data_IF_707177997440
#
_entry.id   IF_707177997440
#
_cell.length_a   1.000
_cell.length_b   1.000
_cell.length_c   1.000
_cell.angle_alpha   90.00
_cell.angle_beta   90.00
_cell.angle_gamma   90.00
#
_symmetry.space_group_name_H-M   'P 1'
#
loop_
_entity.id
_entity.type
_entity.pdbx_description
1 polymer ?
#
# COMPACT_ATOMS: atom_id res chain seq x y z
N UNK A 1 -28.91 1.71 -46.05
CA UNK A 1 -28.15 1.65 -45.15
C UNK A 1 -27.03 1.43 -46.38
N UNK A 2 -26.61 -0.15 -46.55
CA UNK A 2 -25.59 -0.70 -47.52
C UNK A 2 -25.14 0.53 -48.53
N UNK A 3 -26.02 1.41 -49.20
CA UNK A 3 -25.36 2.64 -50.09
C UNK A 3 -24.28 3.64 -49.21
N UNK A 4 -25.23 3.57 -47.85
CA UNK A 4 -24.26 5.11 -47.74
C UNK A 4 -22.80 4.87 -47.00
N UNK A 5 -22.75 3.23 -46.51
CA UNK A 5 -21.35 2.67 -46.41
C UNK A 5 -20.53 2.45 -47.15
N UNK A 6 -21.25 2.29 -48.44
CA UNK A 6 -20.43 1.96 -49.87
C UNK A 6 -19.78 3.31 -50.06
N UNK A 7 -20.37 4.17 -49.91
CA UNK A 7 -20.45 5.76 -50.53
C UNK A 7 -18.78 6.06 -49.46
N UNK A 8 -19.18 6.16 -48.46
CA UNK A 8 -18.17 6.60 -46.97
C UNK A 8 -16.70 5.56 -47.40
N UNK A 9 -16.55 4.07 -47.52
CA UNK A 9 -15.41 3.42 -48.00
C UNK A 9 -14.81 3.70 -48.80
N UNK A 10 -15.26 3.95 -50.06
CA UNK A 10 -13.94 4.91 -50.83
C UNK A 10 -13.45 5.93 -50.77
N UNK A 11 -13.91 6.98 -49.58
CA UNK A 11 -13.31 8.26 -49.10
C UNK A 11 -12.45 8.28 -47.55
N UNK A 12 -12.08 7.13 -47.04
CA UNK A 12 -11.96 6.87 -46.02
C UNK A 12 -10.22 6.59 -45.91
N UNK A 13 -9.76 7.38 -45.64
CA UNK A 13 -8.36 6.82 -45.10
C UNK A 13 -7.80 5.96 -44.39
N UNK A 14 -7.64 4.47 -44.63
CA UNK A 14 -7.66 3.62 -43.68
C UNK A 14 -6.45 3.55 -42.75
N UNK A 15 -4.83 4.02 -43.62
CA UNK A 15 -3.80 4.32 -42.71
C UNK A 15 -3.86 5.63 -41.89
N UNK A 16 -4.84 6.77 -42.00
CA UNK A 16 -4.71 7.30 -41.43
C UNK A 16 -5.55 6.75 -40.01
N UNK A 17 -7.02 6.54 -40.09
CA UNK A 17 -7.29 6.30 -38.93
C UNK A 17 -6.59 5.00 -37.95
N UNK A 18 -6.10 4.37 -38.78
CA UNK A 18 -5.06 2.90 -38.52
C UNK A 18 -4.13 3.56 -37.38
N UNK A 19 -3.22 4.30 -37.80
CA UNK A 19 -2.69 5.33 -36.69
C UNK A 19 -3.19 5.68 -35.85
N UNK A 20 -4.04 6.67 -35.71
CA UNK A 20 -4.68 7.33 -34.55
C UNK A 20 -5.38 6.28 -33.86
N UNK A 21 -5.93 5.06 -34.16
CA UNK A 21 -6.62 3.77 -33.47
C UNK A 21 -5.37 3.51 -32.53
N UNK A 22 -4.05 3.01 -33.66
CA UNK A 22 -2.80 2.74 -32.50
C UNK A 22 -2.37 3.93 -31.73
N UNK A 23 -2.22 4.90 -31.88
CA UNK A 23 -2.09 6.07 -30.73
C UNK A 23 -2.68 5.83 -29.57
N UNK A 24 -4.16 5.89 -30.02
CA UNK A 24 -4.84 5.62 -28.44
C UNK A 24 -4.69 4.53 -28.27
N UNK A 25 -4.62 2.74 -28.71
CA UNK A 25 -4.66 1.81 -28.10
C UNK A 25 -3.16 2.11 -27.03
N UNK A 26 -1.92 2.58 -27.21
CA UNK A 26 -1.40 2.85 -26.63
C UNK A 26 -1.59 4.15 -25.17
N UNK A 27 -1.75 5.08 -25.53
CA UNK A 27 -2.66 5.50 -24.59
C UNK A 27 -3.44 5.02 -23.38
N UNK A 28 -4.16 3.96 -24.35
CA UNK A 28 -5.38 3.65 -23.89
C UNK A 28 -4.69 2.07 -22.48
N UNK A 29 -3.93 1.34 -22.83
CA UNK A 29 -3.19 0.38 -22.80
C UNK A 29 -2.27 0.86 -21.40
N UNK A 30 -1.90 2.27 -21.32
CA UNK A 30 -1.15 3.35 -19.74
C UNK A 30 -1.57 3.43 -19.21
N UNK A 31 -3.29 4.25 -19.60
CA UNK A 31 -3.87 4.18 -18.30
C UNK A 31 -4.59 3.17 -17.90
N UNK A 32 -5.06 2.12 -18.92
CA UNK A 32 -5.56 0.94 -17.84
C UNK A 32 -4.56 0.21 -17.22
N UNK A 33 -3.03 0.56 -17.63
CA UNK A 33 -2.24 -0.47 -16.78
C UNK A 33 -1.84 -0.02 -15.35
N UNK A 34 -2.22 1.57 -15.79
CA UNK A 34 -1.55 2.81 -14.69
C UNK A 34 -2.84 3.25 -13.21
N UNK A 35 -3.86 2.48 -14.26
CA UNK A 35 -5.10 2.29 -12.97
C UNK A 35 -5.00 1.31 -11.98
N UNK A 36 -4.69 -0.10 -12.72
CA UNK A 36 -4.59 -1.40 -12.33
C UNK A 36 -3.20 -1.41 -11.14
N UNK A 37 -2.45 -0.89 -11.53
CA UNK A 37 -0.85 -0.76 -10.87
C UNK A 37 -1.04 0.21 -9.50
N UNK A 38 -1.56 1.27 -9.58
CA UNK A 38 -2.36 2.07 -8.64
C UNK A 38 -2.90 1.39 -7.65
N UNK A 39 -4.22 1.01 -7.67
CA UNK A 39 -5.03 0.02 -7.01
C UNK A 39 -3.79 -0.94 -6.09
N UNK A 40 -3.02 -1.71 -6.57
CA UNK A 40 -2.57 -3.09 -6.51
C UNK A 40 -0.77 -2.39 -5.57
N UNK A 41 -0.40 -1.28 -5.91
CA UNK A 41 0.60 -0.39 -5.21
C UNK A 41 0.03 0.02 -3.80
N UNK A 42 -1.70 0.22 -3.97
CA UNK A 42 -1.97 0.44 -2.08
C UNK A 42 -2.20 -0.99 -2.09
N UNK A 43 -1.94 -1.95 -1.98
CA UNK A 43 -2.12 -3.51 -1.39
C UNK A 43 -0.67 -3.73 -0.67
N UNK A 44 0.08 -3.10 -1.70
CA UNK A 44 1.48 -3.32 -1.10
C UNK A 44 2.34 -3.23 0.26
N UNK A 45 1.36 -1.75 0.54
CA UNK A 45 1.41 -1.13 2.43
C UNK A 45 0.25 -2.25 3.11
N UNK A 46 -0.54 -3.05 2.44
CA UNK A 46 -1.66 -3.88 3.18
C UNK A 46 -0.78 -5.72 3.27
N UNK A 47 0.04 -5.65 3.08
CA UNK A 47 1.39 -6.87 3.19
C UNK A 47 1.32 -7.12 4.41
N UNK A 48 0.79 -8.03 5.27
CA UNK A 48 0.58 -8.19 6.41
C UNK A 48 2.15 -8.55 6.61
N UNK A 49 2.87 -7.80 7.57
CA UNK A 49 3.30 -8.08 8.65
C UNK A 49 2.30 -9.34 9.40
N UNK A 50 3.10 -10.67 9.67
CA UNK A 50 2.32 -11.86 10.05
C UNK A 50 1.36 -11.46 11.49
N UNK A 51 1.99 -10.27 12.01
CA UNK A 51 1.73 -9.90 13.47
C UNK A 51 0.91 -8.89 13.57
N UNK A 52 1.38 -7.98 13.16
CA UNK A 52 0.53 -6.73 12.81
C UNK A 52 -0.61 -6.65 12.17
N UNK A 53 -1.91 -6.66 12.25
CA UNK A 53 -3.30 -6.70 11.16
C UNK A 53 -3.11 -4.64 10.96
N UNK A 54 -2.92 -4.57 9.99
CA UNK A 54 -3.58 -3.33 9.10
C UNK A 54 -2.17 -2.33 9.05
N UNK A 55 -2.77 -1.53 8.39
CA UNK A 55 -1.77 -0.02 8.38
C UNK A 55 -1.29 0.57 9.64
N UNK A 56 -0.25 0.06 10.50
CA UNK A 56 0.03 0.66 11.32
C UNK A 56 1.19 2.06 11.26
N UNK A 57 1.15 3.16 11.80
CA UNK A 57 2.13 3.70 12.26
C UNK A 57 3.18 3.72 13.70
N UNK A 58 4.13 3.10 13.55
CA UNK A 58 4.77 4.05 15.30
C UNK A 58 5.17 5.35 15.08
N UNK A 59 4.54 6.09 16.06
CA UNK A 59 5.66 7.66 15.89
C UNK A 59 6.55 7.48 17.58
N UNK A 60 7.49 8.04 17.63
CA UNK A 60 8.13 8.77 18.33
C UNK A 60 8.76 9.79 18.26
N UNK A 61 9.15 10.58 19.54
CA UNK A 61 9.13 11.99 19.49
C UNK A 61 11.08 12.00 19.17
N UNK A 62 11.47 12.91 18.43
CA UNK A 62 12.89 12.73 17.95
C UNK A 62 13.67 13.16 19.25
N UNK A 63 14.84 12.43 19.20
CA UNK A 63 16.01 12.43 19.99
C UNK A 63 17.19 13.47 19.46
N UNK A 64 16.96 14.55 20.03
CA UNK A 64 18.00 15.75 19.52
C UNK A 64 19.20 15.68 20.76
N UNK A 65 20.84 15.77 19.81
CA UNK A 65 21.59 15.81 21.06
C UNK A 65 21.14 17.01 22.34
N UNK A 66 20.46 18.06 22.13
CA UNK A 66 20.36 19.24 23.13
C UNK A 66 18.85 18.25 23.95
N UNK A 67 18.25 17.36 23.44
CA UNK A 67 17.16 16.49 24.21
C UNK A 67 18.12 15.23 25.21
N UNK A 68 19.20 14.95 24.73
CA UNK A 68 20.39 14.14 25.24
C UNK A 68 20.87 14.72 26.38
N UNK A 69 21.28 16.22 26.21
CA UNK A 69 22.30 16.76 27.25
C UNK A 69 21.03 17.53 28.09
N UNK A 70 19.50 17.96 27.88
CA UNK A 70 18.49 18.05 28.83
C UNK A 70 18.44 16.64 29.52
N UNK A 71 18.20 15.51 28.55
CA UNK A 71 18.23 14.20 29.57
C UNK A 71 18.98 13.82 30.99
N UNK A 72 20.40 14.32 30.26
CA UNK A 72 21.66 14.35 31.53
C UNK A 72 21.83 15.29 32.64
N UNK A 73 20.36 15.95 32.47
CA UNK A 73 20.40 17.54 33.20
C UNK A 73 19.37 16.78 34.02
N UNK A 74 18.93 15.86 33.94
CA UNK A 74 17.36 15.52 34.79
C UNK A 74 16.15 15.92 33.93
N UNK A 75 15.92 16.16 32.90
CA UNK A 75 14.44 16.49 31.91
C UNK A 75 14.24 15.08 31.34
N UNK A 76 13.40 14.59 31.72
CA UNK A 76 13.44 13.12 31.41
C UNK A 76 13.26 12.76 29.90
N UNK A 77 13.05 11.40 28.78
CA UNK A 77 12.84 11.88 27.47
C UNK A 77 11.49 12.47 27.35
N UNK A 78 11.11 12.75 26.44
CA UNK A 78 10.12 13.74 25.15
C UNK A 78 9.16 12.33 25.62
N UNK A 79 8.15 12.65 25.92
CA UNK A 79 7.19 11.12 26.06
C UNK A 79 6.18 12.45 25.80
N UNK A 80 4.80 11.50 25.15
CA UNK A 80 3.42 11.68 24.46
C UNK A 80 2.84 12.18 25.89
N UNK A 81 1.98 13.41 25.93
CA UNK A 81 1.08 13.64 26.81
C UNK A 81 -0.34 12.90 26.19
N UNK A 82 -1.61 12.98 26.92
CA UNK A 82 -2.84 12.55 26.99
C UNK A 82 -3.44 13.62 25.59
N UNK A 83 -2.85 14.59 25.67
CA UNK A 83 -3.33 15.90 24.60
C UNK A 83 -3.00 15.56 23.46
N UNK A 84 -1.56 15.29 23.00
CA UNK A 84 -1.35 14.90 21.98
C UNK A 84 -1.75 13.77 20.92
N UNK A 85 -1.91 12.61 22.32
CA UNK A 85 -2.75 11.48 21.59
C UNK A 85 -3.80 11.63 21.23
N UNK A 86 -4.79 12.62 21.65
CA UNK A 86 -6.05 12.74 21.78
C UNK A 86 -6.15 13.80 20.59
N UNK A 87 -5.21 14.43 20.07
CA UNK A 87 -5.33 15.59 19.03
C UNK A 87 -4.83 14.08 17.69
N UNK A 88 -3.98 13.16 17.49
CA UNK A 88 -3.59 12.23 16.82
C UNK A 88 -5.21 11.62 16.44
N UNK A 89 -5.88 11.02 17.49
CA UNK A 89 -6.65 10.25 17.15
C UNK A 89 -7.73 10.78 16.86
N UNK A 90 -7.85 11.99 17.08
CA UNK A 90 -9.24 13.19 16.23
C UNK A 90 -9.07 12.89 14.50
N UNK A 91 -7.76 12.90 14.16
CA UNK A 91 -7.16 12.95 12.64
C UNK A 91 -7.94 12.32 11.95
N UNK A 92 -8.39 13.01 10.34
CA UNK A 92 -9.23 12.46 9.60
C UNK A 92 -8.05 11.11 9.12
N UNK A 93 -9.16 10.01 8.89
CA UNK A 93 -8.19 9.10 8.54
C UNK A 93 -7.36 7.91 9.54
N UNK A 94 -7.54 8.39 11.02
CA UNK A 94 -7.36 7.40 12.04
C UNK A 94 -8.29 6.94 12.94
N UNK A 95 -8.06 5.31 12.97
CA UNK A 95 -9.03 4.57 13.32
C UNK A 95 -8.59 4.05 14.89
N UNK A 96 -7.60 3.95 15.61
CA UNK A 96 -7.36 3.85 16.55
C UNK A 96 -5.73 4.39 16.96
N UNK A 97 -5.73 4.88 18.13
CA UNK A 97 -4.30 4.85 18.84
C UNK A 97 -3.72 4.74 19.98
N UNK A 98 -2.83 3.86 20.10
CA UNK A 98 -2.26 3.46 21.51
C UNK A 98 -1.18 3.55 22.00
N UNK A 99 -0.48 3.33 23.08
CA UNK A 99 0.66 3.76 23.65
C UNK A 99 1.33 2.44 23.46
N UNK A 100 2.83 2.46 23.87
CA UNK A 100 4.09 1.27 24.02
C UNK A 100 4.00 1.48 25.60
N UNK A 101 3.75 0.35 25.99
CA UNK A 101 3.95 0.07 27.68
C UNK A 101 5.19 -0.39 28.16
N UNK A 102 6.27 -0.30 28.51
CA UNK A 102 7.74 -0.70 28.56
C UNK A 102 7.46 -1.53 29.91
N UNK A 103 8.49 -2.28 30.08
CA UNK A 103 8.85 -3.03 31.49
C UNK A 103 9.45 -2.06 32.46
N UNK A 104 9.21 -1.97 33.78
CA UNK A 104 9.87 -1.49 34.82
C UNK A 104 10.70 -1.79 35.77
N UNK A 105 11.55 -3.55 35.22
CA UNK A 105 12.40 -4.07 35.68
C UNK A 105 12.75 -4.33 34.85
N UNK A 106 14.39 -4.41 35.62
CA UNK A 106 15.40 -5.19 34.56
C UNK A 106 15.19 -6.75 33.75
N UNK A 107 15.20 -6.99 32.85
CA UNK A 107 14.70 -8.58 31.95
C UNK A 107 15.68 -8.74 31.37
N UNK A 108 16.10 -9.70 31.55
CA UNK A 108 17.65 -10.60 30.78
C UNK A 108 17.16 -11.90 30.56
N UNK A 109 17.37 -11.75 28.86
CA UNK A 109 17.31 -12.65 27.97
C UNK A 109 18.38 -13.68 28.12
N UNK A 110 17.92 -15.04 27.52
CA UNK A 110 19.20 -15.87 27.38
C UNK A 110 18.91 -17.09 26.62
N UNK A 111 19.79 -17.34 25.13
CA UNK A 111 19.03 -18.47 24.52
C UNK A 111 20.86 -19.19 24.22
N UNK A 112 20.35 -20.60 24.61
CA UNK A 112 21.25 -21.65 24.80
C UNK A 112 21.25 -22.90 23.96
N UNK A 113 21.58 -22.64 22.70
CA UNK A 113 21.30 -23.55 21.37
C UNK A 113 22.93 -23.60 20.81
N UNK A 114 22.51 -25.45 20.84
CA UNK A 114 24.29 -26.25 20.22
C UNK A 114 25.66 -25.56 20.80
N UNK A 115 25.19 -25.36 22.11
CA UNK A 115 27.07 -25.50 22.63
C UNK A 115 27.10 -23.58 22.25
N UNK A 116 26.25 -22.75 21.71
CA UNK A 116 25.53 -21.79 22.07
C UNK A 116 25.08 -20.84 23.33
N UNK A 117 25.47 -20.05 24.15
CA UNK A 117 25.22 -19.50 25.47
C UNK A 117 25.57 -17.88 25.17
N UNK A 118 23.86 -17.14 25.08
CA UNK A 118 24.51 -15.93 24.62
C UNK A 118 22.84 -14.89 25.71
N UNK A 119 23.48 -14.63 26.84
CA UNK A 119 22.60 -13.70 28.02
C UNK A 119 23.13 -12.43 27.48
N UNK A 120 21.89 -11.48 27.43
CA UNK A 120 21.83 -10.22 27.13
C UNK A 120 20.54 -9.71 28.35
N UNK A 121 20.83 -8.05 28.41
CA UNK A 121 19.54 -7.41 29.05
C UNK A 121 18.66 -6.84 27.72
N UNK A 122 17.56 -7.28 28.02
CA UNK A 122 16.10 -7.22 27.14
C UNK A 122 15.30 -5.66 27.54
N UNK A 123 14.92 -5.81 26.15
CA UNK A 123 13.74 -4.63 26.69
C UNK A 123 12.70 -5.03 25.58
N UNK A 124 11.17 -5.48 27.02
CA UNK A 124 10.24 -5.45 26.71
C UNK A 124 9.38 -4.30 26.57
N UNK A 125 8.11 -4.78 25.80
CA UNK A 125 7.28 -3.77 25.81
C UNK A 125 6.00 -4.88 25.26
N UNK A 126 4.91 -4.01 25.60
CA UNK A 126 3.28 -3.92 25.08
C UNK A 126 2.77 -3.34 24.34
N UNK A 127 2.00 -3.32 23.25
CA UNK A 127 0.68 -2.91 22.88
C UNK A 127 -0.44 -3.45 22.94
N UNK A 128 -1.72 -2.80 23.35
CA UNK A 128 -3.08 -3.10 23.04
C UNK A 128 -2.69 -4.79 22.14
N UNK A 129 -3.79 -5.81 22.77
CA UNK A 129 -3.57 -7.08 21.79
C UNK A 129 -4.46 -6.94 20.78
N UNK A 130 -5.70 -5.46 20.32
CA UNK A 130 -6.05 -5.30 19.04
C UNK A 130 -5.17 -4.86 17.99
N UNK A 131 -3.90 -4.79 18.35
CA UNK A 131 -3.15 -4.03 17.34
C UNK A 131 -2.40 -5.77 16.71
N UNK A 132 -2.66 -6.83 17.28
CA UNK A 132 -1.73 -7.82 17.19
C UNK A 132 -3.12 -8.85 16.34
N UNK A 133 -2.40 -9.35 15.07
CA UNK A 133 -3.02 -10.49 14.49
C UNK A 133 -2.29 -11.58 15.00
N UNK A 134 -2.73 -12.05 16.33
CA UNK A 134 -2.48 -13.25 16.70
C UNK A 134 -3.64 -14.08 17.56
N UNK A 135 -3.67 -15.30 17.49
CA UNK A 135 -4.40 -16.47 18.26
C UNK A 135 -5.01 -15.46 19.66
N UNK A 136 -5.63 -15.53 20.30
CA UNK A 136 -5.63 -15.07 21.17
C UNK A 136 -5.28 -15.76 22.85
N UNK A 137 -5.11 -17.46 22.24
CA UNK A 137 -5.35 -18.30 22.68
C UNK A 137 -4.12 -18.90 23.07
N UNK A 138 -3.07 -18.30 21.87
CA UNK A 138 -1.93 -18.17 22.06
C UNK A 138 -1.22 -17.34 22.96
N UNK A 139 -1.94 -15.62 22.87
CA UNK A 139 -0.94 -14.81 23.19
C UNK A 139 -2.10 -14.59 24.51
N UNK A 140 -1.56 -15.29 25.54
CA UNK A 140 -1.86 -15.34 26.87
C UNK A 140 -1.41 -15.85 27.71
N UNK A 141 -0.76 -14.95 28.73
CA UNK A 141 0.40 -14.84 30.21
C UNK A 141 -0.34 -14.35 31.16
N UNK A 142 0.08 -15.27 32.49
CA UNK A 142 0.24 -14.53 33.62
C UNK A 142 1.27 -14.37 34.16
N UNK A 143 1.80 -13.61 35.01
CA UNK A 143 2.88 -13.39 35.51
C UNK A 143 3.24 -15.22 36.62
N UNK A 144 2.24 -16.17 36.73
CA UNK A 144 2.30 -17.17 37.82
C UNK A 144 2.41 -18.12 36.65
N UNK A 145 2.09 -18.15 35.39
CA UNK A 145 2.83 -18.83 34.34
C UNK A 145 4.50 -19.01 34.37
N UNK A 146 4.97 -20.28 33.61
CA UNK A 146 5.89 -20.31 33.60
C UNK A 146 6.75 -20.53 31.43
N UNK A 147 5.73 -20.14 31.35
CA UNK A 147 5.50 -19.97 29.75
C UNK A 147 4.71 -18.70 29.32
N UNK A 148 5.78 -17.74 28.60
CA UNK A 148 5.63 -16.20 27.90
C UNK A 148 5.56 -16.48 26.40
N UNK A 149 4.41 -16.20 26.09
CA UNK A 149 4.57 -15.84 24.79
C UNK A 149 5.16 -14.58 24.34
N UNK A 150 6.02 -14.68 23.25
CA UNK A 150 6.71 -13.60 22.90
C UNK A 150 6.77 -12.94 21.31
N UNK A 151 6.43 -12.00 21.07
CA UNK A 151 6.98 -11.76 18.98
C UNK A 151 8.44 -10.93 18.91
N UNK A 152 9.30 -11.43 18.26
CA UNK A 152 10.27 -11.04 18.48
C UNK A 152 10.79 -10.29 16.78
N UNK A 153 11.67 -8.94 16.57
CA UNK A 153 12.23 -8.82 16.01
C UNK A 153 12.62 -9.59 14.90
N UNK A 154 12.13 -9.20 13.55
CA UNK A 154 12.90 -10.33 12.20
C UNK A 154 14.52 -10.21 12.69
N UNK A 155 14.84 -8.93 13.05
CA UNK A 155 16.82 -8.39 13.03
C UNK A 155 17.43 -9.63 14.17
N UNK A 156 16.56 -10.06 14.65
CA UNK A 156 17.33 -11.54 15.84
C UNK A 156 17.73 -12.56 15.03
N UNK A 157 16.78 -12.62 13.63
CA UNK A 157 16.79 -13.81 13.09
C UNK A 157 18.04 -13.71 11.83
N UNK A 158 17.91 -12.36 11.44
CA UNK A 158 19.11 -11.85 10.90
C UNK A 158 20.32 -12.16 11.51
N UNK A 159 20.70 -11.86 12.50
CA UNK A 159 21.62 -11.19 13.41
C UNK A 159 22.56 -12.67 13.48
N UNK A 160 21.10 -14.05 14.21
CA UNK A 160 22.03 -15.40 14.09
C UNK A 160 22.29 -15.81 12.89
N UNK A 161 21.15 -15.28 11.32
CA UNK A 161 21.95 -16.22 9.99
C UNK A 161 23.44 -15.61 9.84
N UNK A 162 23.38 -14.05 9.83
CA UNK A 162 24.06 -13.27 9.00
C UNK A 162 25.49 -13.37 9.77
N UNK A 163 24.91 -12.90 11.38
CA UNK A 163 26.01 -12.95 12.05
C UNK A 163 26.47 -14.17 12.66
N UNK A 164 26.29 -14.74 13.49
CA UNK A 164 26.58 -15.85 14.23
C UNK A 164 26.89 -16.96 13.45
N UNK A 165 25.94 -17.35 12.69
CA UNK A 165 26.08 -18.94 12.20
C UNK A 165 27.00 -18.92 11.14
N UNK A 166 27.21 -17.99 10.49
CA UNK A 166 27.91 -17.53 9.34
C UNK A 166 29.21 -17.39 9.64
N UNK A 167 29.30 -16.69 11.16
CA UNK A 167 30.89 -16.86 11.60
C UNK A 167 31.73 -17.84 12.11
N UNK A 168 30.41 -18.79 13.05
CA UNK A 168 30.89 -20.39 13.18
C UNK A 168 30.60 -21.52 12.37
N UNK A 169 30.15 -21.12 11.55
CA UNK A 169 29.89 -22.55 10.57
C UNK A 169 28.54 -23.61 10.92
N UNK A 170 27.93 -22.89 11.98
CA UNK A 170 26.57 -23.57 12.18
C UNK A 170 25.20 -23.12 10.92
N UNK A 171 24.31 -24.23 11.13
CA UNK A 171 23.45 -23.95 9.95
C UNK A 171 22.73 -22.67 10.17
N UNK A 172 21.94 -22.10 9.38
CA UNK A 172 21.01 -20.81 9.61
C UNK A 172 19.61 -21.57 9.72
N UNK A 173 19.00 -20.64 10.39
CA UNK A 173 17.83 -21.04 10.98
C UNK A 173 16.37 -20.46 10.02
N UNK A 174 15.46 -21.48 9.41
CA UNK A 174 14.52 -20.85 9.20
C UNK A 174 13.50 -19.96 10.51
N UNK A 175 12.45 -19.50 9.77
CA UNK A 175 11.43 -19.03 10.53
C UNK A 175 10.86 -19.87 11.73
N UNK A 176 10.45 -20.69 10.76
CA UNK A 176 9.95 -22.16 12.28
C UNK A 176 11.35 -23.01 12.99
N UNK A 177 11.91 -23.18 12.61
CA UNK A 177 13.24 -24.09 13.56
C UNK A 177 13.39 -22.36 14.45
N UNK A 178 13.56 -21.12 14.20
CA UNK A 178 13.58 -20.46 14.76
C UNK A 178 12.75 -20.36 16.22
N UNK A 179 11.60 -20.31 16.07
CA UNK A 179 10.34 -19.94 16.77
C UNK A 179 10.22 -21.08 17.60
N UNK A 180 11.20 -22.08 17.47
CA UNK A 180 11.17 -23.48 18.57
C UNK A 180 12.24 -22.87 19.74
N UNK A 181 13.19 -22.22 19.49
CA UNK A 181 14.22 -21.89 20.43
C UNK A 181 13.38 -21.41 21.32
N UNK A 182 13.84 -22.09 22.74
CA UNK A 182 13.25 -21.45 23.89
C UNK A 182 14.45 -20.18 24.59
N UNK A 183 13.75 -19.15 24.73
CA UNK A 183 14.53 -17.67 25.50
C UNK A 183 14.47 -18.17 26.58
N UNK A 184 15.35 -18.17 27.46
CA UNK A 184 15.32 -18.62 28.73
C UNK A 184 14.90 -16.50 29.26
N UNK A 185 14.10 -16.01 29.99
CA UNK A 185 13.64 -15.20 30.43
C UNK A 185 14.05 -14.70 32.01
N UNK A 186 14.73 -13.93 32.51
CA UNK A 186 15.32 -13.78 33.80
C UNK A 186 14.79 -12.22 34.61
N UNK A 187 13.62 -12.11 34.99
CA UNK A 187 12.85 -10.92 35.88
C UNK A 187 13.53 -10.53 36.74
N UNK A 188 14.09 -9.73 37.47
CA UNK A 188 14.48 -8.74 38.10
C UNK A 188 13.58 -7.83 38.93
N UNK A 189 13.17 -7.87 39.87
CA UNK A 189 12.21 -6.46 40.78
C UNK A 189 12.36 -6.44 42.39
N UNK A 190 11.14 -5.94 42.61
CA UNK A 190 11.42 -5.75 43.84
C UNK A 190 10.80 -6.91 44.72
N UNK A 191 9.78 -7.95 43.74
CA UNK A 191 9.51 -9.21 44.87
C UNK A 191 10.72 -10.25 44.56
N UNK A 192 12.05 -9.89 44.34
CA UNK A 192 13.23 -10.81 44.00
C UNK A 192 13.53 -11.20 42.56
N UNK A 193 13.58 -12.66 41.83
CA UNK A 193 14.02 -12.81 40.54
C UNK A 193 12.80 -13.98 40.21
N UNK A 194 12.37 -13.86 39.30
CA UNK A 194 12.05 -15.19 38.43
C UNK A 194 12.21 -15.43 36.99
N UNK A 195 11.97 -16.57 36.71
CA UNK A 195 12.54 -17.39 35.79
C UNK A 195 11.37 -17.69 34.86
N UNK A 196 11.34 -17.50 33.89
CA UNK A 196 10.26 -17.61 32.84
C UNK A 196 10.75 -18.23 31.39
N UNK A 197 10.04 -18.86 30.54
CA UNK A 197 10.46 -19.57 29.24
C UNK A 197 9.77 -18.85 28.43
N UNK A 198 10.52 -17.56 27.34
CA UNK A 198 9.83 -17.11 26.06
C UNK A 198 9.68 -18.15 25.04
N UNK A 199 8.71 -18.24 24.51
CA UNK A 199 7.83 -18.89 23.52
C UNK A 199 7.71 -18.07 22.82
N UNK A 200 8.69 -18.10 21.35
CA UNK A 200 8.17 -17.01 19.98
C UNK A 200 7.07 -17.49 19.62
N UNK A 201 5.97 -16.60 19.35
CA UNK A 201 4.69 -17.13 18.77
C UNK A 201 4.50 -16.06 17.06
N UNK A 202 5.35 -15.04 16.89
CA UNK A 202 5.64 -14.42 15.88
C UNK A 202 6.77 -13.79 15.60
N UNK A 203 7.46 -13.44 14.47
CA UNK A 203 8.04 -12.69 14.05
C UNK A 203 7.58 -11.14 13.76
N UNK A 204 8.36 -10.21 14.12
CA UNK A 204 8.17 -8.45 13.53
C UNK A 204 8.94 -7.87 12.36
N UNK A 205 8.94 -7.35 11.88
CA UNK A 205 9.91 -6.39 10.81
C UNK A 205 9.77 -5.08 10.80
N UNK A 206 8.05 -4.53 11.27
CA UNK A 206 7.89 -3.28 11.77
C UNK A 206 8.34 -2.85 13.52
N UNK A 207 8.44 -4.28 14.30
CA UNK A 207 9.06 -3.48 15.58
C UNK A 207 10.29 -3.82 15.74
N UNK A 208 11.54 -2.83 16.58
CA UNK A 208 13.01 -3.59 16.76
C UNK A 208 12.29 -3.41 18.21
N UNK A 209 11.12 -3.77 18.83
CA UNK A 209 10.98 -4.39 20.41
C UNK A 209 10.50 -5.92 20.38
N UNK A 210 10.60 -6.47 21.89
CA UNK A 210 10.34 -7.81 22.19
C UNK A 210 9.09 -7.25 22.59
N UNK A 211 7.98 -7.90 21.89
CA UNK A 211 6.71 -7.71 22.72
C UNK A 211 6.05 -9.06 23.46
N UNK A 212 5.18 -8.55 24.66
CA UNK A 212 4.93 -9.90 25.18
C UNK A 212 3.00 -9.75 25.77
N UNK A 213 2.27 -10.13 26.23
CA UNK A 213 1.07 -10.03 26.17
C UNK A 213 1.00 -8.67 27.33
N UNK A 214 0.13 -7.83 26.48
CA UNK A 214 -0.30 -6.51 27.61
C UNK A 214 -0.93 -6.76 29.19
N UNK A 215 -1.94 -8.11 29.83
CA UNK A 215 -2.22 -8.50 30.71
C UNK A 215 -0.94 -8.42 31.65
N UNK A 216 0.05 -9.75 30.75
CA UNK A 216 1.18 -9.88 31.94
C UNK A 216 1.99 -8.90 31.79
N UNK A 217 2.38 -7.84 31.05
CA UNK A 217 3.05 -6.79 31.34
C UNK A 217 2.88 -5.83 32.38
N UNK A 218 1.58 -5.25 32.72
CA UNK A 218 0.47 -4.89 33.54
C UNK A 218 0.81 -5.63 34.88
N UNK A 219 0.48 -6.50 34.90
CA UNK A 219 0.84 -6.97 36.85
C UNK A 219 1.97 -7.57 36.83
N UNK A 220 2.79 -7.63 36.10
CA UNK A 220 4.60 -7.80 35.90
C UNK A 220 4.68 -6.31 36.50
N UNK A 221 4.36 -5.53 36.05
CA UNK A 221 5.26 -3.96 36.82
C UNK A 221 4.49 -3.67 37.87
N UNK A 222 3.28 -4.34 38.42
CA UNK A 222 2.76 -4.11 39.59
C UNK A 222 3.56 -5.26 40.26
N UNK A 223 4.21 -6.63 40.20
CA UNK A 223 4.95 -6.69 40.91
C UNK A 223 6.43 -6.79 40.95
N UNK A 224 7.23 -6.70 40.09
CA UNK A 224 7.95 -6.23 40.04
C UNK A 224 9.07 -4.98 39.65
N UNK A 225 8.00 -3.60 39.44
CA UNK A 225 8.81 -2.49 39.26
C UNK A 225 9.87 -1.90 39.95
N UNK A 226 10.87 -1.77 39.86
CA UNK A 226 11.96 -1.26 40.34
C UNK A 226 12.08 0.46 39.95
N UNK A 227 11.11 1.11 39.06
CA UNK A 227 11.02 1.95 38.40
C UNK A 227 9.65 3.06 38.70
N UNK A 228 9.32 4.31 38.72
CA UNK A 228 8.08 4.79 38.48
C UNK A 228 7.83 4.64 36.80
N UNK A 229 6.86 4.54 36.75
CA UNK A 229 5.57 4.32 35.18
C UNK A 229 6.37 5.90 34.39
N UNK A 230 7.03 5.35 33.54
CA UNK A 230 7.27 6.29 32.79
C UNK A 230 5.71 7.12 31.81
N UNK A 231 5.54 8.06 30.71
CA UNK A 231 4.61 8.62 29.88
C UNK A 231 5.20 7.79 28.95
N UNK A 232 4.60 7.77 27.74
CA UNK A 232 5.19 6.76 26.76
C UNK A 232 5.99 7.69 25.80
N UNK A 233 7.11 7.18 24.98
CA UNK A 233 7.67 7.87 24.60
C UNK A 233 7.48 7.42 22.69
N UNK A 234 6.73 6.40 22.93
CA UNK A 234 5.91 5.89 21.23
C UNK A 234 4.30 5.58 21.42
N UNK A 235 4.22 5.81 20.55
CA UNK A 235 2.11 5.51 20.11
C UNK A 235 2.49 5.09 18.69
N UNK A 236 1.36 4.14 18.64
CA UNK A 236 0.89 3.22 17.41
C UNK A 236 -0.34 3.74 16.94
N UNK A 237 -0.11 3.95 15.65
CA UNK A 237 -1.44 4.75 15.15
C UNK A 237 -2.09 3.88 14.25
N UNK A 238 -3.15 3.12 14.05
CA UNK A 238 -3.94 2.89 13.53
C UNK A 238 -4.26 3.97 12.14
N UNK A 239 -4.12 3.78 10.72
CA UNK A 239 -4.09 4.66 9.83
C UNK A 239 -5.07 3.74 8.78
N UNK A 240 -5.83 4.48 8.01
CA UNK A 240 -6.43 3.80 6.95
C UNK A 240 -5.62 3.75 5.84
N UNK A 241 -6.15 3.05 4.59
CA UNK A 241 -4.97 2.72 3.49
C UNK A 241 -4.25 4.16 2.75
N UNK A 242 -5.05 5.86 3.55
CA UNK A 242 -4.72 6.72 3.21
C UNK A 242 -4.08 7.42 4.55
N UNK A 243 -2.88 7.30 4.92
CA UNK A 243 -2.73 8.16 5.91
C UNK A 243 -3.06 9.41 5.35
N UNK A 244 -3.68 9.91 6.29
CA UNK A 244 -4.69 11.34 5.71
C UNK A 244 -3.44 12.68 5.53
N UNK A 245 -3.46 13.19 4.34
CA UNK A 245 -2.62 14.54 4.61
C UNK A 245 -2.50 15.23 5.89
N UNK A 246 -3.32 15.05 6.28
CA UNK A 246 -3.54 16.06 7.50
C UNK A 246 -2.34 14.95 8.93
N UNK A 247 -2.32 13.79 8.94
CA UNK A 247 -1.47 13.06 10.02
C UNK A 247 -0.52 13.05 9.49
N UNK A 248 -0.06 13.05 8.16
CA UNK A 248 1.44 13.39 7.83
C UNK A 248 1.52 14.66 7.89
N UNK A 249 1.00 16.16 7.42
CA UNK A 249 1.74 17.33 7.87
C UNK A 249 1.71 17.19 9.22
N UNK A 250 0.71 17.01 10.25
CA UNK A 250 1.45 16.94 11.47
C UNK A 250 2.25 16.08 11.98
N UNK A 251 2.92 15.14 11.45
CA UNK A 251 3.87 14.41 11.82
C UNK A 251 5.34 15.41 11.47
N UNK A 252 5.30 16.23 10.33
CA UNK A 252 6.23 16.83 10.36
C UNK A 252 6.50 17.87 10.89
N UNK A 253 5.08 18.19 10.86
CA UNK A 253 4.88 20.08 11.84
C UNK A 253 5.77 19.81 13.06
N UNK A 254 5.34 18.68 13.95
CA UNK A 254 5.26 17.90 15.24
C UNK A 254 7.22 17.60 15.22
N UNK A 255 7.37 16.92 14.03
CA UNK A 255 8.96 16.59 14.15
C UNK A 255 9.03 15.47 14.25
N UNK A 256 7.18 14.13 14.76
CA UNK A 256 7.42 13.00 14.74
C UNK A 256 8.26 12.38 13.93
N UNK A 257 9.08 10.66 14.61
CA UNK A 257 9.62 10.16 13.84
C UNK A 257 8.88 8.78 13.89
N UNK A 258 8.95 8.44 12.74
CA UNK A 258 8.30 7.27 12.51
C UNK A 258 9.30 6.10 12.73
N UNK A 259 9.36 4.80 13.13
CA UNK A 259 10.09 3.94 13.88
C UNK A 259 9.77 2.91 12.77
N UNK A 260 10.55 1.72 12.66
CA UNK A 260 10.07 0.35 12.24
C UNK A 260 10.59 0.66 10.45
N UNK A 261 10.96 1.00 9.82
CA UNK A 261 10.88 0.64 8.34
C UNK A 261 10.07 1.16 7.47
N UNK A 262 8.71 1.10 7.91
CA UNK A 262 7.64 2.33 7.62
C UNK A 262 7.67 3.31 7.12
N UNK A 263 8.93 4.07 7.22
CA UNK A 263 8.88 5.54 7.04
C UNK A 263 9.79 5.18 5.25
N UNK A 264 10.54 4.45 5.45
CA UNK A 264 11.12 4.36 3.77
C UNK A 264 9.95 3.61 3.17
N UNK A 265 9.07 3.00 3.20
CA UNK A 265 8.11 2.19 2.99
C UNK A 265 7.21 3.30 2.27
N UNK A 266 6.75 4.21 3.33
CA UNK A 266 5.68 5.23 2.95
C UNK A 266 6.12 6.04 2.08
N UNK A 267 7.49 6.72 2.01
CA UNK A 267 7.96 7.56 1.35
C UNK A 267 7.91 6.66 0.09
N UNK A 268 8.54 5.60 -0.02
CA UNK A 268 8.23 4.58 -1.18
C UNK A 268 7.49 4.49 -2.00
N UNK A 269 6.21 4.43 -1.25
CA UNK A 269 4.83 3.99 -1.70
C UNK A 269 4.36 5.60 -2.36
N UNK A 270 4.60 6.43 -1.61
CA UNK A 270 4.43 7.67 -2.03
C UNK A 270 4.87 8.37 -3.35
N UNK A 271 6.70 7.79 -3.70
CA UNK A 271 6.71 8.34 -5.01
C UNK A 271 6.16 7.39 -6.23
N UNK A 272 6.36 6.42 -5.80
CA UNK A 272 5.46 5.11 -6.40
C UNK A 272 4.48 5.85 -6.57
N UNK A 273 3.61 5.85 -6.59
CA UNK A 273 2.01 6.66 -6.46
C UNK A 273 2.17 7.67 -7.33
N UNK A 274 3.19 8.66 -7.28
CA UNK A 274 3.33 9.91 -8.20
C UNK A 274 3.82 9.78 -9.45
N UNK A 275 4.61 8.69 -9.46
CA UNK A 275 5.18 8.30 -10.76
C UNK A 275 3.94 7.58 -12.03
N UNK A 276 3.55 6.66 -11.33
CA UNK A 276 1.81 5.80 -11.42
C UNK A 276 1.41 7.07 -12.07
N UNK A 277 1.13 7.82 -11.24
CA UNK A 277 -0.15 9.10 -11.58
C UNK A 277 0.74 10.17 -12.63
N UNK A 278 2.01 10.15 -12.63
CA UNK A 278 2.82 11.28 -14.04
C UNK A 278 2.05 10.03 -15.41
N UNK A 279 2.66 8.83 -14.67
CA UNK A 279 2.39 7.70 -16.30
C UNK A 279 0.50 7.82 -16.86
N UNK A 280 -0.27 8.07 -16.00
CA UNK A 280 -1.61 8.10 -16.33
C UNK A 280 -1.72 9.04 -16.63
N UNK A 281 -1.18 10.84 -16.06
CA UNK A 281 -1.53 11.54 -16.99
C UNK A 281 -1.30 11.60 -18.48
N UNK A 282 0.16 11.10 -18.54
CA UNK A 282 0.63 10.90 -20.02
C UNK A 282 -0.59 10.33 -20.94
N UNK A 283 -0.16 9.23 -19.99
CA UNK A 283 -1.43 7.87 -21.12
C UNK A 283 -2.85 8.56 -21.52
N UNK A 284 -3.40 9.72 -20.82
CA UNK A 284 -4.69 10.03 -21.04
C UNK A 284 -4.10 11.38 -21.62
N UNK A 285 -3.10 12.07 -21.75
CA UNK A 285 -2.72 13.07 -22.81
C UNK A 285 -2.47 12.35 -23.93
N UNK A 286 -2.05 11.53 -24.17
CA UNK A 286 -2.28 10.25 -25.43
C UNK A 286 -3.57 10.16 -26.09
N UNK A 287 -3.83 9.59 -25.25
CA UNK A 287 -5.26 9.04 -25.64
C UNK A 287 -6.39 10.36 -25.78
N UNK A 288 -6.48 11.58 -24.89
CA UNK A 288 -7.00 12.40 -25.63
C UNK A 288 -6.22 13.20 -27.59
N UNK A 289 -5.15 12.73 -27.34
CA UNK A 289 -4.51 13.86 -28.78
C UNK A 289 -4.90 12.56 -29.79
N UNK A 290 -5.00 11.43 -29.40
CA UNK A 290 -5.98 10.68 -30.68
C UNK A 290 -6.97 10.59 -30.65
N UNK A 291 -8.14 10.67 -29.72
CA UNK A 291 -9.27 10.94 -30.13
C UNK A 291 -9.74 12.26 -30.33
N UNK A 292 -9.00 13.46 -30.29
CA UNK A 292 -9.06 14.97 -30.93
C UNK A 292 -8.60 14.42 -32.77
N UNK A 293 -7.63 13.76 -32.82
CA UNK A 293 -7.06 13.71 -34.27
C UNK A 293 -8.35 12.85 -34.78
N UNK A 294 -8.79 11.97 -34.60
CA UNK A 294 -9.88 10.43 -35.02
C UNK A 294 -10.79 12.08 -35.04
N UNK A 295 -11.75 12.02 -34.04
CA UNK A 295 -12.62 13.04 -34.38
C UNK A 295 -12.37 14.26 -35.67
N UNK A 296 -11.26 14.98 -35.69
CA UNK A 296 -10.98 16.09 -36.74
C UNK A 296 -11.35 15.31 -37.88
N UNK A 297 -10.45 14.14 -38.07
CA UNK A 297 -10.27 13.36 -39.36
C UNK A 297 -11.89 12.56 -39.94
N UNK A 298 -12.86 12.38 -38.63
CA UNK A 298 -14.17 12.63 -38.88
C UNK A 298 -15.15 13.68 -39.61
N UNK A 299 -14.21 14.83 -38.78
CA UNK A 299 -14.95 15.93 -39.40
C UNK A 299 -14.85 16.42 -40.69
N UNK A 300 -13.16 16.29 -41.40
CA UNK A 300 -12.71 16.21 -42.34
C UNK A 300 -13.75 15.21 -43.64
N UNK A 301 -13.78 13.96 -43.05
CA UNK A 301 -14.64 13.26 -43.82
C UNK A 301 -16.32 13.70 -43.93
N UNK A 302 -16.60 14.42 -43.28
CA UNK A 302 -17.86 14.30 -43.15
C UNK A 302 -18.27 16.10 -44.15
N UNK A 303 -16.89 17.12 -44.01
CA UNK A 303 -16.82 17.96 -45.02
C UNK A 303 -16.65 17.70 -46.97
N UNK A 304 -15.41 16.62 -47.03
CA UNK A 304 -15.43 16.20 -48.05
C UNK A 304 -16.65 15.21 -48.64
N UNK A 305 -17.41 14.38 -48.02
CA UNK A 305 -18.43 14.40 -48.38
C UNK A 305 -20.35 15.57 -48.64
N UNK A 306 -19.96 16.57 -48.09
CA UNK A 306 -20.94 17.86 -47.71
C UNK A 306 -21.96 17.76 -49.17
N UNK A 307 -21.22 17.47 -50.38
CA UNK A 307 -22.52 17.77 -51.53
C UNK A 307 -23.30 16.40 -51.49
N UNK A 308 -22.79 15.13 -51.09
CA UNK A 308 -23.77 13.83 -51.05
C UNK A 308 -24.53 13.97 -49.78
N UNK A 309 -23.96 14.54 -48.75
CA UNK A 309 -24.89 14.65 -47.50
C UNK A 309 -26.39 16.01 -47.85
N UNK A 310 -25.46 16.60 -48.84
CA UNK A 310 -26.94 17.60 -48.89
C UNK A 310 -28.14 17.06 -49.89
N UNK A 311 -27.40 16.29 -50.56
CA UNK A 311 -28.45 15.50 -51.75
C UNK A 311 -29.32 15.02 -50.82
N UNK A 312 -28.62 13.48 -50.23
CA UNK A 312 -29.42 13.19 -49.35
C UNK A 312 -30.61 13.68 -48.18
N UNK A 313 -29.96 14.77 -47.68
CA UNK A 313 -30.93 16.06 -47.11
C UNK A 313 -32.02 16.40 -47.72
N UNK A 314 -31.82 16.91 -48.95
CA UNK A 314 -32.65 17.16 -50.22
C UNK A 314 -33.74 15.90 -50.67
N UNK A 315 -33.06 14.83 -50.68
CA UNK A 315 -34.33 13.58 -51.24
C UNK A 315 -34.67 12.93 -49.52
N UNK A 316 -34.69 14.14 -48.72
CA UNK A 316 -35.92 13.91 -47.69
C UNK A 316 -35.67 12.74 -46.16
N UNK A 317 -33.91 12.37 -46.25
CA UNK A 317 -33.23 11.54 -45.55
C UNK A 317 -32.68 12.89 -44.39
N UNK A 318 -33.56 12.00 -43.30
CA UNK A 318 -32.92 12.61 -42.05
C UNK A 318 -31.90 12.77 -41.43
N UNK A 319 -31.21 14.03 -40.78
CA UNK A 319 -30.03 14.47 -40.17
C UNK A 319 -29.41 13.33 -39.53
N UNK A 320 -30.24 12.45 -38.23
CA UNK A 320 -29.55 11.28 -37.78
C UNK A 320 -28.91 9.96 -38.61
N UNK A 321 -29.88 9.71 -39.43
CA UNK A 321 -29.77 8.30 -40.30
C UNK A 321 -28.44 9.15 -41.25
N UNK A 322 -28.05 10.09 -41.87
CA UNK A 322 -26.97 10.60 -42.48
C UNK A 322 -25.76 11.00 -42.02
N UNK A 323 -25.63 10.97 -40.32
CA UNK A 323 -24.85 10.65 -39.48
C UNK A 323 -24.26 9.32 -38.61
N UNK A 324 -25.14 8.27 -39.32
CA UNK A 324 -25.29 7.06 -38.60
C UNK A 324 -24.41 6.44 -39.09
N UNK A 325 -23.31 6.39 -40.40
CA UNK A 325 -22.26 6.19 -40.24
C UNK A 325 -20.92 6.33 -40.42
N UNK A 326 -21.07 8.01 -40.31
CA UNK A 326 -19.95 8.44 -39.60
C UNK A 326 -19.90 7.96 -37.59
N UNK A 327 -20.63 8.01 -36.77
CA UNK A 327 -21.23 7.17 -35.87
C UNK A 327 -20.20 6.13 -35.79
N UNK A 328 -21.09 4.93 -36.51
CA UNK A 328 -20.76 3.71 -36.53
C UNK A 328 -19.54 3.68 -36.64
N UNK A 329 -18.66 4.49 -37.58
CA UNK A 329 -16.67 4.53 -37.87
C UNK A 329 -16.31 4.71 -36.52
N UNK A 330 -16.63 5.83 -35.74
CA UNK A 330 -15.65 6.53 -34.55
C UNK A 330 -16.02 5.39 -33.60
N UNK A 331 -17.27 5.33 -33.06
CA UNK A 331 -17.83 4.32 -32.04
C UNK A 331 -17.12 2.81 -32.33
N UNK A 332 -16.92 2.26 -33.89
CA UNK A 332 -16.72 1.20 -34.53
C UNK A 332 -15.04 0.96 -34.13
N UNK A 333 -14.28 2.20 -33.84
CA UNK A 333 -12.80 2.22 -33.69
C UNK A 333 -12.73 2.56 -32.48
N UNK A 334 -13.46 3.37 -31.53
CA UNK A 334 -13.23 3.21 -30.29
C UNK A 334 -13.26 2.23 -29.68
N UNK A 335 -14.57 1.33 -29.90
CA UNK A 335 -15.03 0.00 -28.92
C UNK A 335 -13.64 -0.79 -29.33
N UNK A 336 -13.04 -1.03 -30.80
CA UNK A 336 -11.81 -2.03 -31.16
C UNK A 336 -11.02 -1.40 -30.29
N UNK A 337 -10.18 -0.29 -29.66
CA UNK A 337 -9.56 0.23 -29.33
C UNK A 337 -9.60 -0.02 -28.13
N UNK A 338 -10.52 -0.23 -27.40
CA UNK A 338 -10.28 -0.34 -25.80
C UNK A 338 -11.25 -1.77 -25.56
N UNK A 339 -11.36 -2.12 -25.96
CA UNK A 339 -11.40 -3.75 -26.21
C UNK A 339 -9.89 -4.48 -26.45
N UNK A 340 -9.59 -4.30 -27.47
CA UNK A 340 -7.76 -4.73 -27.70
C UNK A 340 -7.28 -3.68 -26.40
N UNK A 341 -7.23 -3.12 -26.24
CA UNK A 341 -6.28 -2.34 -24.81
C UNK A 341 -6.96 -3.14 -23.14
N UNK A 342 -7.90 -3.54 -23.47
CA UNK A 342 -8.79 -4.42 -21.78
C UNK A 342 -7.77 -6.02 -21.87
N UNK A 343 -7.84 -6.44 -23.29
CA UNK A 343 -7.55 -7.79 -23.44
C UNK A 343 -6.05 -7.61 -23.32
N UNK A 344 -5.22 -7.00 -24.26
CA UNK A 344 -3.89 -7.01 -23.90
C UNK A 344 -3.68 -6.32 -21.93
N UNK A 345 -3.84 -5.62 -21.56
CA UNK A 345 -3.48 -4.94 -19.98
C UNK A 345 -3.88 -6.47 -19.58
N UNK A 346 -5.19 -7.02 -19.28
CA UNK A 346 -5.50 -8.42 -18.77
C UNK A 346 -4.49 -9.45 -19.17
N UNK A 347 -3.58 -9.93 -20.12
CA UNK A 347 -2.99 -11.09 -20.40
C UNK A 347 -1.64 -10.19 -20.14
N UNK A 348 -1.33 -8.73 -20.40
CA UNK A 348 0.77 -8.61 -19.75
C UNK A 348 0.47 -8.48 -18.32
N UNK A 349 -0.53 -7.89 -17.35
CA UNK A 349 -0.74 -7.83 -15.87
C UNK A 349 -0.15 -8.70 -14.92
N UNK A 350 -0.19 -10.03 -14.99
CA UNK A 350 0.46 -11.16 -14.53
C UNK A 350 1.82 -11.22 -15.07
N UNK A 351 2.02 -11.03 -15.69
CA UNK A 351 3.97 -10.82 -15.97
C UNK A 351 4.43 -10.05 -15.03
N UNK A 352 3.67 -8.48 -15.08
CA UNK A 352 4.07 -7.36 -14.05
C UNK A 352 3.64 -8.29 -12.32
N UNK A 353 3.19 -8.32 -12.34
CA UNK A 353 2.30 -8.92 -10.90
C UNK A 353 3.64 -9.83 -10.58
N UNK A 354 3.90 -11.15 -11.28
CA UNK A 354 4.97 -11.71 -11.01
C UNK A 354 6.15 -11.06 -10.61
N UNK A 355 6.72 -10.09 -11.14
CA UNK A 355 7.75 -9.60 -10.67
C UNK A 355 7.72 -8.57 -9.40
N UNK A 356 6.68 -8.39 -8.79
CA UNK A 356 6.22 -7.49 -7.77
C UNK A 356 6.26 -8.57 -7.05
N UNK A 357 5.92 -9.92 -7.61
CA UNK A 357 6.20 -10.72 -5.82
C UNK A 357 7.11 -11.40 -5.50
N UNK A 358 8.32 -11.16 -6.49
CA UNK A 358 9.69 -11.26 -6.10
C UNK A 358 9.97 -10.37 -4.95
N UNK A 359 9.20 -9.15 -5.19
CA UNK A 359 9.71 -7.94 -4.13
C UNK A 359 9.51 -7.92 -3.07
N UNK A 360 8.21 -8.33 -3.28
CA UNK A 360 7.31 -8.49 -1.87
C UNK A 360 6.28 -9.80 -1.93
N UNK A 361 6.67 -11.04 -1.19
CA UNK A 361 6.27 -11.90 -1.09
C UNK A 361 5.00 -11.54 -0.13
N UNK A 362 3.62 -12.42 -0.82
CA UNK A 362 1.74 -12.18 -0.39
C UNK A 362 1.73 -10.85 -0.99
N UNK A 363 2.33 -10.25 -2.32
CA UNK A 363 1.93 -9.64 -3.84
C UNK A 363 0.48 -9.78 -4.06
N UNK A 364 -0.74 -9.55 -3.47
CA UNK A 364 -1.94 -10.16 -4.39
C UNK A 364 -2.59 -9.13 -5.31
N UNK A 365 -2.98 -9.48 -6.26
CA UNK A 365 -3.58 -8.37 -7.28
C UNK A 365 -5.26 -8.48 -7.33
N UNK A 366 -5.08 -7.21 -7.18
CA UNK A 366 -6.78 -6.88 -7.59
C UNK A 366 -7.59 -7.10 -8.64
N UNK A 367 -8.13 -8.58 -9.16
CA UNK A 367 -8.88 -9.30 -10.55
C UNK A 367 -8.77 -8.21 -11.40
N UNK A 368 -9.05 -8.80 -12.37
CA UNK A 368 -9.14 -8.26 -13.61
C UNK A 368 -10.62 -6.92 -14.01
N UNK A 369 -11.65 -7.14 -12.95
CA UNK A 369 -12.78 -6.65 -12.91
C UNK A 369 -12.63 -5.23 -12.97
N UNK A 370 -11.47 -4.46 -12.09
CA UNK A 370 -11.20 -3.07 -12.66
C UNK A 370 -10.80 -2.81 -13.85
N UNK A 371 -10.25 -3.60 -14.63
CA UNK A 371 -9.52 -3.28 -16.12
C UNK A 371 -10.80 -3.28 -16.91
N UNK A 372 -11.95 -3.90 -16.77
CA UNK A 372 -13.07 -3.95 -17.55
C UNK A 372 -14.15 -3.07 -17.24
N UNK A 373 -14.01 -2.70 -16.07
CA UNK A 373 -15.19 -1.72 -15.44
C UNK A 373 -14.98 -0.14 -15.83
N UNK A 374 -13.04 -0.07 -16.09
CA UNK A 374 -12.68 1.61 -16.35
C UNK A 374 -12.30 1.35 -18.13
N UNK A 375 -12.01 0.40 -18.52
CA UNK A 375 -11.88 0.08 -20.37
C UNK A 375 -13.66 0.76 -20.77
N UNK A 376 -14.84 0.25 -20.16
CA UNK A 376 -16.11 0.38 -19.79
C UNK A 376 -16.55 1.89 -20.41
N UNK A 377 -16.10 2.47 -18.99
CA UNK A 377 -16.35 3.85 -18.72
C UNK A 377 -15.78 4.59 -19.41
N UNK A 378 -14.41 4.75 -20.02
CA UNK A 378 -13.52 5.39 -20.78
C UNK A 378 -14.30 5.13 -22.00
N UNK A 379 -14.76 4.15 -22.70
CA UNK A 379 -15.36 4.00 -24.10
C UNK A 379 -16.68 4.36 -24.06
N UNK A 380 -17.65 4.53 -22.91
CA UNK A 380 -18.62 5.39 -23.23
C UNK A 380 -18.62 6.69 -22.90
N UNK A 381 -17.40 7.28 -22.39
CA UNK A 381 -17.15 8.44 -22.06
C UNK A 381 -16.83 9.28 -23.39
N UNK A 382 -16.06 8.69 -24.00
CA UNK A 382 -15.10 8.99 -25.86
C UNK A 382 -16.49 8.74 -26.26
N UNK A 383 -17.07 7.49 -26.65
CA UNK A 383 -18.20 7.44 -27.68
C UNK A 383 -19.22 8.48 -27.46
N UNK A 384 -19.67 9.04 -26.52
CA UNK A 384 -20.84 9.87 -26.11
C UNK A 384 -20.57 11.16 -26.46
N UNK A 385 -18.78 11.44 -26.28
CA UNK A 385 -18.41 12.68 -26.94
C UNK A 385 -18.51 12.60 -28.75
N UNK A 386 -17.90 11.46 -29.25
CA UNK A 386 -18.15 11.27 -30.59
C UNK A 386 -20.00 11.48 -31.29
N UNK A 387 -20.71 11.08 -30.67
CA UNK A 387 -22.02 11.32 -31.23
C UNK A 387 -22.23 12.29 -31.05
N UNK A 388 -21.88 13.31 -29.94
CA UNK A 388 -22.71 14.65 -29.82
C UNK A 388 -22.15 15.39 -30.72
N UNK A 389 -20.45 14.99 -31.06
CA UNK A 389 -19.99 16.34 -31.65
C UNK A 389 -20.87 15.80 -33.36
N UNK A 390 -20.54 14.68 -33.59
CA UNK A 390 -20.50 14.25 -35.46
C UNK A 390 -22.06 15.19 -35.45
N UNK A 391 -23.34 14.36 -34.41
CA UNK A 391 -24.63 15.32 -34.94
C UNK A 391 -24.57 16.68 -34.64
N UNK A 392 -23.46 17.39 -33.76
CA UNK A 392 -23.73 18.78 -34.18
C UNK A 392 -23.43 19.27 -35.45
N UNK A 393 -22.16 18.73 -35.89
CA UNK A 393 -21.77 19.12 -37.41
C UNK A 393 -22.97 18.54 -38.61
N UNK A 394 -23.19 17.43 -38.50
CA UNK A 394 -24.44 17.73 -39.47
C UNK A 394 -25.49 18.17 -39.52
N UNK A 395 -26.11 18.45 -38.30
CA UNK A 395 -27.20 20.32 -38.04
C UNK A 395 -26.88 20.90 -38.72
#
# INVERSE_FOLDING_TARGET
MRLLFRLLRKNVNFWQIAGFALANLVGAVIVLFGIQAYKDAAQVLKSPDSVLSGSFLVLSKPVSAVNTLAGALGAGPRSFNEKEIGEIASMTGVSAVATFRTAQFPVYGGISYAGFDMSTEMFIESVPDEFLDLDPKVWTASPDSDIIPIVIPQTYLNFYNYGFAAARGTPQLGEELFSMVPIRLIIRGREGHRNYTGRIVGLTDRLNTILVPEDFLIEANERFATKAQKAPTRVIVEAGSEASKELMDHINEEGYVIDGGSEDAVRMLAVVRMIISIVVALGLLVSALAFFLLLISILLLIEKNRYKNDTLHQLGYPDRMIALPYQTLAVGVDLTVWLISAIVTILSYPVLASLMQTISPGFETSGPWLVIFSSLGLFVFFAVIHIWMIRRKIR
#
